data_IF_256532486414
#
_entry.id   IF_256532486414
#
_cell.length_a   1.000
_cell.length_b   1.000
_cell.length_c   1.000
_cell.angle_alpha   90.00
_cell.angle_beta   90.00
_cell.angle_gamma   90.00
#
_symmetry.space_group_name_H-M   'P 1'
#
loop_
_entity.id
_entity.type
_entity.pdbx_description
1 polymer ?
#
# COMPACT_ATOMS: atom_id res chain seq x y z
N UNK A 1 -12.55 16.26 -23.33
CA UNK A 1 -11.62 15.04 -23.95
C UNK A 1 -10.76 14.45 -22.90
N UNK A 2 -10.28 15.29 -22.11
CA UNK A 2 -9.00 14.43 -21.00
C UNK A 2 -9.50 13.48 -19.86
N UNK A 3 -10.71 13.48 -19.94
CA UNK A 3 -11.27 12.73 -18.45
C UNK A 3 -11.35 10.61 -19.26
N UNK A 4 -11.92 11.19 -20.76
CA UNK A 4 -11.75 10.11 -21.26
C UNK A 4 -10.40 8.99 -21.99
N UNK A 5 -9.50 10.02 -21.98
CA UNK A 5 -7.93 9.33 -22.29
C UNK A 5 -7.00 9.35 -21.08
N UNK A 6 -8.02 9.71 -19.53
CA UNK A 6 -7.19 8.94 -18.28
C UNK A 6 -8.13 7.72 -17.99
N UNK A 7 -9.38 7.53 -18.76
CA UNK A 7 -10.05 5.92 -18.31
C UNK A 7 -9.44 4.82 -19.60
N UNK A 8 -8.88 5.54 -20.41
CA UNK A 8 -8.88 4.59 -21.62
C UNK A 8 -7.33 4.20 -20.90
N UNK A 9 -6.55 4.75 -20.62
CA UNK A 9 -5.20 4.74 -19.91
C UNK A 9 -5.13 3.63 -18.96
N UNK A 10 -6.12 4.17 -17.53
CA UNK A 10 -6.36 3.33 -16.77
C UNK A 10 -6.99 1.64 -16.67
N UNK A 11 -7.48 1.84 -17.96
CA UNK A 11 -8.69 0.12 -18.29
C UNK A 11 -7.34 -0.59 -19.17
N UNK A 12 -6.40 0.08 -19.94
CA UNK A 12 -5.17 -0.74 -20.26
C UNK A 12 -3.86 -0.93 -19.37
N UNK A 13 -3.66 0.16 -18.25
CA UNK A 13 -3.16 -0.44 -17.43
C UNK A 13 -3.52 -1.89 -16.59
N UNK A 14 -4.88 -2.06 -15.85
CA UNK A 14 -5.75 -3.28 -15.61
C UNK A 14 -5.21 -4.37 -16.59
N UNK A 15 -5.56 -3.97 -17.93
CA UNK A 15 -5.59 -5.35 -19.26
C UNK A 15 -4.15 -5.90 -18.94
N UNK A 16 -3.21 -4.86 -19.08
CA UNK A 16 -2.46 -4.95 -20.02
C UNK A 16 -0.77 -5.65 -18.28
N UNK A 17 -1.24 -4.94 -17.55
CA UNK A 17 -0.33 -4.60 -16.57
C UNK A 17 -0.17 -5.68 -15.75
N UNK A 18 -1.64 -5.53 -15.65
CA UNK A 18 -2.53 -6.27 -13.80
C UNK A 18 -3.35 -7.79 -14.45
N UNK A 19 -3.80 -7.62 -15.41
CA UNK A 19 -4.33 -9.42 -15.38
C UNK A 19 -3.45 -9.57 -16.18
N UNK A 20 -2.97 -9.41 -16.92
CA UNK A 20 -2.18 -10.11 -17.71
C UNK A 20 -1.07 -10.86 -17.15
N UNK A 21 -0.35 -10.61 -16.18
CA UNK A 21 0.56 -10.90 -14.83
C UNK A 21 -0.04 -11.62 -13.91
N UNK A 22 -0.96 -11.73 -13.71
CA UNK A 22 -1.80 -12.96 -12.91
C UNK A 22 -2.39 -12.46 -11.74
N UNK A 23 -2.85 -11.18 -11.85
CA UNK A 23 -3.82 -10.96 -10.76
C UNK A 23 -5.01 -11.26 -11.62
N UNK A 24 -6.28 -11.80 -10.37
CA UNK A 24 -7.14 -11.87 -10.60
C UNK A 24 -8.20 -11.54 -9.34
N UNK A 25 -8.16 -11.18 -8.63
CA UNK A 25 -8.48 -10.86 -7.37
C UNK A 25 -9.62 -9.78 -7.77
N UNK A 26 -11.12 -9.88 -7.80
CA UNK A 26 -12.32 -9.18 -8.35
C UNK A 26 -11.70 -7.96 -7.79
N UNK A 27 -12.11 -7.83 -6.19
CA UNK A 27 -11.93 -6.63 -5.43
C UNK A 27 -10.55 -5.84 -6.02
N UNK A 28 -9.25 -6.17 -5.84
CA UNK A 28 -8.47 -5.76 -6.31
C UNK A 28 -8.65 -5.09 -8.02
N UNK A 29 -8.74 -5.84 -8.83
CA UNK A 29 -9.46 -5.07 -10.52
C UNK A 29 -10.23 -4.22 -10.41
N UNK A 30 -11.55 -4.32 -9.53
CA UNK A 30 -12.35 -2.90 -9.82
C UNK A 30 -11.71 -1.70 -8.76
N UNK A 31 -10.72 -2.05 -7.70
CA UNK A 31 -10.73 -0.97 -7.36
C UNK A 31 -9.50 -0.01 -8.07
N UNK A 32 -8.29 -1.22 -8.63
CA UNK A 32 -7.34 -0.57 -9.91
C UNK A 32 -8.06 0.08 -11.08
N UNK A 33 -9.27 -0.47 -11.35
CA UNK A 33 -9.87 0.60 -12.45
C UNK A 33 -10.48 1.19 -12.16
N UNK A 34 -11.55 1.72 -10.99
CA UNK A 34 -12.03 2.59 -10.64
C UNK A 34 -11.38 4.14 -9.64
N UNK A 35 -9.85 3.70 -9.11
CA UNK A 35 -9.44 4.89 -8.10
C UNK A 35 -8.20 5.60 -9.57
N UNK A 36 -8.99 6.90 -9.65
CA UNK A 36 -8.06 7.58 -10.30
C UNK A 36 -6.56 7.61 -10.00
N UNK A 37 -5.62 6.90 -10.22
CA UNK A 37 -4.25 7.69 -9.87
C UNK A 37 -3.62 8.54 -10.22
N UNK A 38 -3.95 9.15 -11.45
CA UNK A 38 -3.29 10.29 -11.81
C UNK A 38 -3.76 11.70 -10.90
N UNK A 39 -4.54 11.45 -10.04
CA UNK A 39 -4.74 12.65 -9.10
C UNK A 39 -3.71 12.21 -8.01
N UNK A 40 -3.16 11.26 -7.57
CA UNK A 40 -2.13 10.81 -6.52
C UNK A 40 -0.39 11.11 -7.20
N UNK A 41 -0.61 11.85 -7.97
CA UNK A 41 0.86 12.25 -8.61
C UNK A 41 0.94 13.60 -8.50
N UNK A 42 2.10 14.41 -8.66
CA UNK A 42 2.15 15.68 -9.57
C UNK A 42 1.53 15.83 -10.49
N UNK A 43 1.12 17.22 -10.93
CA UNK A 43 0.38 16.81 -12.13
C UNK A 43 1.35 17.04 -13.26
N UNK A 44 2.65 17.50 -13.34
CA UNK A 44 3.40 17.12 -14.18
C UNK A 44 3.47 15.54 -14.94
N UNK A 45 2.78 15.11 -13.97
CA UNK A 45 3.59 13.26 -14.10
C UNK A 45 1.92 13.03 -14.40
N UNK A 46 0.85 13.30 -14.07
CA UNK A 46 -0.19 13.05 -14.86
C UNK A 46 -0.15 12.01 -16.05
N UNK A 47 0.46 12.13 -17.23
CA UNK A 47 0.63 11.22 -18.30
C UNK A 47 0.95 10.03 -18.47
N UNK A 48 1.98 10.05 -17.56
CA UNK A 48 2.88 8.90 -17.00
C UNK A 48 2.24 7.90 -15.92
N UNK A 49 1.15 8.53 -15.09
CA UNK A 49 0.95 8.09 -14.00
C UNK A 49 0.58 6.21 -14.27
N UNK A 50 0.17 6.15 -15.12
CA UNK A 50 -0.48 4.70 -15.67
C UNK A 50 0.61 3.97 -16.56
N UNK A 51 2.01 4.05 -16.33
CA UNK A 51 2.80 3.28 -16.92
C UNK A 51 3.31 2.42 -15.68
N UNK A 52 3.98 1.67 -16.12
CA UNK A 52 4.27 0.18 -15.35
C UNK A 52 6.04 0.66 -14.59
N UNK A 53 5.51 1.66 -13.92
CA UNK A 53 6.80 1.86 -13.19
C UNK A 53 6.52 2.86 -11.53
N UNK A 54 7.33 3.28 -10.36
CA UNK A 54 6.92 4.33 -9.97
C UNK A 54 7.55 5.20 -10.17
N UNK A 55 6.58 6.37 -10.03
CA UNK A 55 6.90 7.67 -9.95
C UNK A 55 7.36 8.24 -8.67
N UNK A 56 7.82 9.39 -8.96
CA UNK A 56 8.72 10.53 -7.51
C UNK A 56 6.96 11.16 -7.06
N UNK A 57 7.21 11.09 -5.13
CA UNK A 57 5.97 12.12 -5.03
C UNK A 57 6.77 13.31 -4.05
N UNK A 58 8.15 13.43 -4.10
CA UNK A 58 9.06 14.53 -3.28
C UNK A 58 9.27 13.52 -2.30
N UNK A 59 9.95 14.38 -1.15
CA UNK A 59 10.60 13.86 -0.34
C UNK A 59 11.35 12.35 -0.03
N UNK A 60 12.02 12.64 -1.66
CA UNK A 60 12.51 10.85 -1.71
C UNK A 60 12.08 9.92 -1.49
N UNK A 61 10.45 10.26 -1.77
CA UNK A 61 9.69 9.17 -1.80
C UNK A 61 8.65 8.39 -3.06
N UNK A 62 8.31 7.75 -3.62
CA UNK A 62 7.53 7.12 -4.62
C UNK A 62 6.65 6.91 -4.40
N UNK A 63 5.14 6.88 -5.40
CA UNK A 63 4.46 6.44 -5.54
C UNK A 63 4.93 4.86 -6.10
N UNK A 64 3.96 3.63 -5.89
CA UNK A 64 4.43 2.17 -6.34
C UNK A 64 3.96 1.75 -7.73
N UNK A 65 4.97 1.19 -7.95
CA UNK A 65 4.37 0.60 -9.76
C UNK A 65 2.75 0.11 -9.65
N UNK A 66 2.04 0.31 -10.15
CA UNK A 66 0.72 -0.10 -10.45
C UNK A 66 0.51 -1.78 -10.52
N UNK A 67 1.37 -2.70 -10.98
CA UNK A 67 1.40 -3.82 -11.01
C UNK A 67 1.66 -4.22 -9.39
N UNK A 68 2.95 -3.81 -8.51
CA UNK A 68 3.53 -3.87 -6.84
C UNK A 68 1.97 -3.50 -6.24
N UNK A 69 1.13 -2.79 -6.69
CA UNK A 69 -0.04 -2.53 -5.72
C UNK A 69 -1.12 -3.34 -5.69
N UNK A 70 -1.16 -3.84 -6.78
CA UNK A 70 -2.45 -4.89 -7.37
C UNK A 70 -1.72 -6.12 -6.54
N UNK A 71 -0.19 -6.82 -6.71
CA UNK A 71 -0.03 -7.59 -5.82
C UNK A 71 0.05 -7.68 -4.71
N UNK A 72 0.23 -6.76 -4.04
CA UNK A 72 0.44 -6.62 -2.28
C UNK A 72 -1.01 -6.64 -2.06
N UNK A 73 -1.77 -5.95 -2.59
CA UNK A 73 -3.44 -5.96 -2.35
C UNK A 73 -3.81 -7.53 -2.21
N UNK A 74 -3.28 -8.03 -3.79
CA UNK A 74 -4.23 -9.82 -3.68
C UNK A 74 -3.57 -10.45 -3.15
N UNK A 75 -2.25 -10.31 -2.42
CA UNK A 75 -1.55 -10.86 -1.74
C UNK A 75 -2.46 -10.84 0.09
N UNK A 76 -2.86 -10.20 0.31
CA UNK A 76 -3.41 -9.73 1.23
C UNK A 76 -4.57 -10.74 1.88
N UNK A 77 -5.08 -10.76 0.70
CA UNK A 77 -6.58 -11.97 0.69
C UNK A 77 -7.57 -11.57 1.34
N UNK A 78 -7.46 -10.31 1.77
CA UNK A 78 -8.28 -9.27 2.35
C UNK A 78 -10.30 -9.55 1.60
N UNK A 79 -10.53 -9.69 2.73
CA UNK A 79 -12.59 -9.78 2.05
C UNK A 79 -12.93 -7.92 3.14
N UNK A 80 -14.23 -7.65 2.17
CA UNK A 80 -14.77 -6.42 2.48
C UNK A 80 -15.55 -6.92 3.83
N UNK A 81 -15.10 -5.27 4.04
CA UNK A 81 -15.02 -4.87 5.85
C UNK A 81 -13.97 -5.44 6.83
N UNK A 82 -13.19 -6.31 6.59
CA UNK A 82 -11.95 -6.35 6.87
C UNK A 82 -11.27 -5.04 7.59
N UNK A 83 -10.77 -5.02 8.63
CA UNK A 83 -9.92 -4.07 9.26
C UNK A 83 -8.26 -4.20 8.44
N UNK A 84 -7.94 -3.52 8.01
CA UNK A 84 -6.30 -2.81 7.56
C UNK A 84 -5.71 -2.02 8.08
N UNK A 85 -4.71 -2.20 8.29
CA UNK A 85 -3.25 -1.11 8.49
C UNK A 85 -2.54 -1.22 7.24
N UNK A 86 -2.50 -0.02 6.99
CA UNK A 86 -1.18 0.33 5.99
C UNK A 86 -0.06 1.45 6.71
N UNK A 87 0.90 0.51 6.49
CA UNK A 87 2.43 1.79 6.60
C UNK A 87 3.13 2.49 5.70
N UNK A 88 3.28 3.72 5.42
CA UNK A 88 3.77 4.50 4.33
C UNK A 88 2.76 4.58 3.47
N UNK A 89 1.52 5.61 4.06
CA UNK A 89 0.85 6.52 3.53
C UNK A 89 1.33 7.12 2.16
N UNK A 90 2.24 7.83 1.90
CA UNK A 90 2.94 8.20 0.66
C UNK A 90 1.85 8.87 0.20
N UNK A 91 1.66 8.91 -1.23
CA UNK A 91 0.63 9.72 -2.17
C UNK A 91 -0.61 9.71 -1.90
N UNK A 92 -1.19 8.24 -0.88
CA UNK A 92 -2.33 7.59 -0.71
C UNK A 92 -2.94 7.00 -1.71
N UNK A 93 -2.16 6.14 -2.61
CA UNK A 93 -2.89 5.49 -3.90
C UNK A 93 -3.39 4.06 -3.32
N UNK A 94 -2.20 3.43 -2.69
CA UNK A 94 -2.63 1.89 -1.73
C UNK A 94 -3.62 1.88 -0.76
N UNK A 95 -3.82 3.43 -0.12
CA UNK A 95 -4.79 3.49 0.64
C UNK A 95 -6.27 3.59 0.45
N UNK A 96 -6.37 4.42 -1.05
CA UNK A 96 -7.20 4.40 -1.65
C UNK A 96 -7.52 3.35 -2.51
N UNK A 97 -6.97 2.44 -3.00
CA UNK A 97 -7.18 1.31 -3.39
C UNK A 97 -7.61 0.26 -2.61
N UNK A 98 -7.22 0.18 -1.11
CA UNK A 98 -7.66 -1.13 -0.07
C UNK A 98 -9.17 -0.13 0.23
N UNK A 99 -9.44 0.98 0.43
CA UNK A 99 -11.05 1.84 0.64
C UNK A 99 -11.79 1.31 -0.37
N UNK A 100 -11.43 1.70 -2.07
CA UNK A 100 -12.44 1.07 -2.64
C UNK A 100 -12.38 -0.76 -3.36
N UNK A 101 -11.44 -1.71 -2.34
CA UNK A 101 -11.90 -2.61 -2.23
C UNK A 101 -13.04 -3.11 -1.11
N UNK A 102 -13.44 -1.78 -0.25
CA UNK A 102 -14.34 -1.92 0.82
C UNK A 102 -13.70 -2.20 2.31
N UNK A 103 -12.62 -1.96 2.57
CA UNK A 103 -11.80 -2.25 3.37
C UNK A 103 -11.89 -0.92 4.52
N UNK A 104 -11.88 -1.44 6.08
CA UNK A 104 -11.80 -0.38 6.38
C UNK A 104 -9.93 -0.08 6.83
N UNK A 105 -9.78 1.16 6.06
CA UNK A 105 -8.60 1.27 5.92
C UNK A 105 -8.05 2.60 7.12
N UNK A 106 -6.31 2.15 7.96
CA UNK A 106 -6.00 2.83 8.57
C UNK A 106 -4.94 3.18 7.89
N UNK A 107 -3.93 4.24 8.11
CA UNK A 107 -2.80 4.51 7.88
C UNK A 107 -2.01 5.60 8.00
N UNK A 108 -0.45 4.91 8.26
CA UNK A 108 0.12 5.93 9.53
C UNK A 108 1.66 6.30 8.34
N UNK A 109 1.65 7.49 8.32
CA UNK A 109 3.02 8.50 7.57
C UNK A 109 3.71 9.17 8.45
N UNK A 110 4.91 8.73 8.17
CA UNK A 110 6.09 9.72 9.30
C UNK A 110 6.33 10.60 8.42
N UNK A 111 6.36 11.25 7.18
CA UNK A 111 6.71 12.74 6.77
C UNK A 111 5.59 13.89 6.81
N UNK A 112 5.88 14.58 7.41
CA UNK A 112 4.46 15.60 8.23
C UNK A 112 4.12 15.90 7.17
N UNK A 113 5.04 16.73 6.09
CA UNK A 113 4.56 17.16 4.75
C UNK A 113 3.81 16.36 3.62
N UNK A 114 3.98 15.28 3.80
CA UNK A 114 3.59 13.95 3.06
C UNK A 114 1.85 13.81 3.73
N UNK A 115 2.07 13.50 5.00
CA UNK A 115 0.42 13.29 5.86
C UNK A 115 -0.33 14.48 5.43
N UNK A 116 -0.10 15.78 5.89
CA UNK A 116 -0.39 16.84 5.45
C UNK A 116 -1.04 16.89 3.92
N UNK A 117 -0.23 16.66 3.15
CA UNK A 117 -0.62 16.46 1.40
C UNK A 117 -1.75 15.62 1.44
N UNK A 118 -1.62 14.68 1.32
CA UNK A 118 -2.04 13.01 1.60
C UNK A 118 -3.87 13.25 2.17
N UNK A 119 -3.65 13.85 3.32
CA UNK A 119 -5.00 14.57 3.97
C UNK A 119 -5.60 15.72 3.49
N UNK A 120 -4.96 16.24 3.05
CA UNK A 120 -5.68 17.52 1.82
C UNK A 120 -6.08 16.85 0.14
N UNK A 121 -5.80 15.75 0.04
CA UNK A 121 -6.07 15.42 -1.01
C UNK A 121 -7.41 14.23 -1.05
N UNK A 122 -7.36 13.60 0.06
CA UNK A 122 -8.71 12.65 0.83
C UNK A 122 -9.63 13.63 0.96
N UNK A 123 -9.72 13.97 1.80
CA UNK A 123 -10.61 15.69 1.80
C UNK A 123 -11.21 15.98 0.07
N UNK A 124 -10.41 16.45 -0.48
CA UNK A 124 -10.77 16.52 -1.93
C UNK A 124 -11.53 15.74 -2.79
N UNK A 125 -10.99 14.32 -2.37
CA UNK A 125 -11.94 13.38 -3.30
C UNK A 125 -12.82 12.47 -2.27
N UNK A 126 -13.31 13.15 -1.28
CA UNK A 126 -13.77 12.92 -0.47
C UNK A 126 -13.87 11.30 -0.05
N UNK A 127 -12.51 10.84 0.36
CA UNK A 127 -12.23 9.78 0.88
C UNK A 127 -12.30 10.16 2.32
N UNK A 128 -13.24 10.21 2.75
CA UNK A 128 -13.23 10.35 4.59
C UNK A 128 -13.47 8.80 5.45
N UNK A 129 -13.54 8.09 5.14
CA UNK A 129 -13.46 7.11 5.70
C UNK A 129 -12.27 6.35 6.16
N UNK A 130 -10.83 6.98 5.54
CA UNK A 130 -9.89 6.34 5.18
C UNK A 130 -9.33 7.43 6.50
N UNK A 131 -8.87 6.39 7.67
CA UNK A 131 -7.95 7.07 9.23
C UNK A 131 -6.47 7.29 8.96
N UNK A 132 -5.84 8.53 9.09
CA UNK A 132 -4.82 8.90 8.86
C UNK A 132 -4.06 8.95 10.19
N UNK A 133 -2.97 8.65 10.43
CA UNK A 133 -2.21 8.85 11.53
C UNK A 133 -0.87 9.50 11.24
N UNK A 134 -0.08 10.39 11.93
CA UNK A 134 1.03 10.86 11.95
C UNK A 134 2.48 10.40 12.61
N UNK A 135 3.25 9.38 12.79
CA UNK A 135 3.75 8.56 13.49
C UNK A 135 4.82 7.93 12.81
N UNK A 136 5.64 6.93 13.59
CA UNK A 136 6.62 6.27 13.48
C UNK A 136 5.83 4.70 13.20
N UNK A 137 5.70 4.68 11.89
CA UNK A 137 5.07 3.64 11.13
C UNK A 137 5.55 2.03 11.43
N UNK A 138 6.82 2.03 11.91
CA UNK A 138 7.56 0.52 12.29
C UNK A 138 6.76 -0.15 13.78
N UNK A 139 5.76 1.38 14.30
CA UNK A 139 5.59 0.96 15.90
C UNK A 139 3.76 0.77 16.01
N UNK A 140 3.52 0.78 14.38
CA UNK A 140 2.06 0.49 13.71
C UNK A 140 0.99 1.67 14.45
N UNK A 141 -0.52 1.14 14.86
CA UNK A 141 -1.04 1.96 15.52
C UNK A 141 -2.15 1.61 16.55
N UNK A 142 -1.08 0.79 18.14
CA UNK A 142 -1.62 -0.11 18.43
C UNK A 142 -3.25 0.44 19.24
N UNK A 143 -3.13 1.52 19.54
CA UNK A 143 -4.81 2.46 20.16
C UNK A 143 -6.00 1.36 18.51
N UNK A 144 -5.69 1.35 17.66
CA UNK A 144 -6.51 0.83 16.77
C UNK A 144 -6.45 -0.63 16.19
N UNK A 145 -5.38 -1.49 16.79
CA UNK A 145 -5.36 -2.81 16.62
C UNK A 145 -6.48 -3.74 17.18
N UNK A 146 -6.50 -4.53 17.28
CA UNK A 146 -6.31 -5.67 16.54
C UNK A 146 -6.28 -4.97 15.20
N UNK A 147 -5.69 -6.02 13.69
CA UNK A 147 -5.70 -5.27 12.72
C UNK A 147 -6.20 -6.66 11.63
N UNK A 148 -6.80 -7.53 10.81
CA UNK A 148 -6.97 -8.24 9.85
C UNK A 148 -6.15 -8.59 9.10
N UNK A 149 -5.68 -7.69 8.57
CA UNK A 149 -4.76 -6.61 7.61
C UNK A 149 -3.98 -5.97 7.91
N UNK A 150 -2.71 -6.22 7.26
CA UNK A 150 -1.13 -5.06 7.46
C UNK A 150 -0.59 -5.12 6.32
N UNK A 151 -0.34 -3.75 6.08
CA UNK A 151 0.65 -3.97 4.39
C UNK A 151 1.28 -2.72 4.81
N UNK A 152 2.79 -2.97 4.21
CA UNK A 152 4.03 -1.69 4.90
C UNK A 152 4.11 -2.02 3.34
N UNK A 153 4.50 -0.46 2.79
CA UNK A 153 4.87 0.15 1.62
C UNK A 153 6.15 0.65 1.99
N UNK A 154 7.23 0.48 2.69
CA UNK A 154 7.96 0.63 3.16
C UNK A 154 9.34 -0.83 3.07
N UNK A 155 10.44 -1.08 2.66
CA UNK A 155 11.24 -1.82 3.21
C UNK A 155 12.33 -1.96 4.02
N UNK A 156 11.97 -2.55 5.41
CA UNK A 156 12.49 -2.96 6.09
C UNK A 156 13.47 -3.87 6.54
N UNK A 157 14.95 -4.11 7.40
CA UNK A 157 15.68 -5.13 7.63
C UNK A 157 14.90 -6.28 7.78
N UNK A 158 13.92 -6.18 8.67
CA UNK A 158 13.19 -7.47 8.92
C UNK A 158 11.89 -7.10 9.20
N UNK A 159 10.96 -8.01 9.60
CA UNK A 159 9.94 -7.81 9.94
C UNK A 159 9.47 -7.48 11.07
N UNK A 160 8.88 -6.18 11.31
CA UNK A 160 8.60 -5.13 12.91
C UNK A 160 7.78 -5.95 13.95
N UNK A 161 8.33 -6.46 15.01
CA UNK A 161 7.78 -7.29 15.92
C UNK A 161 6.51 -6.41 16.43
N UNK A 162 6.36 -4.97 16.69
CA UNK A 162 5.02 -4.20 17.09
C UNK A 162 4.14 -4.46 15.78
N UNK A 163 4.31 -4.66 14.58
CA UNK A 163 3.57 -4.77 13.62
C UNK A 163 2.84 -6.51 13.76
N UNK A 164 3.82 -7.33 13.99
CA UNK A 164 3.22 -9.01 14.45
C UNK A 164 2.13 -9.08 15.34
N UNK A 165 2.31 -8.38 16.51
CA UNK A 165 1.80 -7.95 17.62
C UNK A 165 0.48 -7.79 17.54
N UNK A 166 0.37 -6.15 16.97
CA UNK A 166 -0.99 -5.73 16.30
C UNK A 166 -2.04 -6.73 15.34
N UNK A 167 -1.32 -7.86 14.27
CA UNK A 167 -1.75 -8.36 13.48
C UNK A 167 -3.08 -9.38 14.60
N UNK A 168 -4.08 -9.00 13.60
CA UNK A 168 -5.26 -10.98 13.98
C UNK A 168 -5.05 -11.77 14.65
N UNK A 169 -5.32 -12.98 14.80
CA UNK A 169 -5.71 -14.51 15.03
C UNK A 169 -6.85 -14.46 14.61
N UNK A 170 -7.00 -14.74 13.18
CA UNK A 170 -6.33 -15.03 11.93
C UNK A 170 -6.01 -14.02 11.21
N UNK A 171 -4.85 -14.04 10.69
CA UNK A 171 -4.29 -12.32 10.29
C UNK A 171 -3.17 -12.75 9.20
N UNK A 172 -2.97 -11.49 7.97
CA UNK A 172 -2.37 -11.68 7.17
C UNK A 172 -1.23 -9.99 7.11
N UNK A 173 -0.12 -10.09 7.01
CA UNK A 173 1.05 -9.17 6.59
C UNK A 173 1.56 -9.43 5.47
N UNK A 174 1.74 -8.12 4.75
CA UNK A 174 2.58 -8.50 3.55
C UNK A 174 3.75 -6.76 3.42
N UNK A 175 4.83 -7.37 3.37
CA UNK A 175 5.71 -6.18 3.41
C UNK A 175 7.00 -6.58 3.04
N UNK A 176 7.53 -5.42 2.51
CA UNK A 176 9.23 -5.88 1.83
C UNK A 176 10.03 -5.96 2.93
N UNK A 177 11.26 -7.04 2.82
CA UNK A 177 12.03 -6.77 3.81
C UNK A 177 13.06 -7.50 3.15
N UNK A 178 14.68 -7.38 3.59
CA UNK A 178 15.75 -7.69 2.75
C UNK A 178 17.22 -7.49 3.60
N UNK A 179 18.28 -7.92 3.23
CA UNK A 179 19.45 -7.49 4.65
C UNK A 179 19.79 -6.42 4.46
N UNK A 180 19.66 -5.63 3.29
CA UNK A 180 20.16 -4.70 2.72
C UNK A 180 18.77 -3.67 1.63
N UNK A 181 19.60 -3.18 1.81
CA UNK A 181 18.34 -1.77 0.61
C UNK A 181 18.44 -1.98 -0.67
N UNK A 182 19.14 -2.92 -1.21
CA UNK A 182 19.19 -3.39 -2.99
C UNK A 182 18.30 -4.73 -2.81
N UNK A 183 18.65 -5.57 -1.65
CA UNK A 183 18.38 -7.36 -2.00
C UNK A 183 17.02 -7.00 -1.17
N UNK A 184 15.70 -6.63 -1.73
CA UNK A 184 14.66 -6.70 -0.99
C UNK A 184 13.65 -7.80 -1.39
N UNK A 185 12.81 -8.35 -0.54
CA UNK A 185 12.56 -9.75 -0.91
C UNK A 185 10.50 -8.94 -0.25
N UNK A 186 9.26 -9.58 -1.24
CA UNK A 186 8.09 -9.66 -0.91
C UNK A 186 8.14 -10.42 0.55
N UNK A 187 7.46 -10.80 1.93
CA UNK A 187 7.40 -11.46 2.68
C UNK A 187 5.91 -11.39 3.01
N UNK A 188 5.25 -13.04 2.73
CA UNK A 188 3.65 -12.63 3.79
C UNK A 188 3.59 -13.66 4.94
N UNK A 189 3.45 -12.65 5.56
CA UNK A 189 3.53 -13.17 7.22
C UNK A 189 2.29 -13.85 7.62
N UNK A 190 2.05 -15.18 7.76
CA UNK A 190 0.49 -15.89 8.50
C UNK A 190 0.29 -15.42 9.78
N UNK A 191 -0.37 -15.36 10.55
CA UNK A 191 -0.46 -15.49 12.26
C UNK A 191 -1.78 -16.44 12.36
N UNK A 192 -1.96 -17.62 12.56
CA UNK A 192 -3.19 -18.85 12.63
C UNK A 192 -2.83 -19.62 14.12
N UNK A 193 -3.72 -19.80 14.93
CA UNK A 193 -3.85 -20.35 16.13
C UNK A 193 -2.36 -19.87 16.83
N UNK A 194 -1.73 -18.80 17.18
CA UNK A 194 -0.97 -18.28 17.87
C UNK A 194 0.49 -18.48 17.06
N UNK A 195 0.62 -19.35 16.00
CA UNK A 195 1.71 -19.22 15.18
C UNK A 195 1.86 -18.21 14.24
N UNK A 196 2.78 -17.96 14.15
CA UNK A 196 3.41 -16.94 13.01
C UNK A 196 4.49 -18.02 12.01
N UNK A 197 4.06 -17.50 10.88
CA UNK A 197 4.63 -18.26 9.79
C UNK A 197 4.79 -16.95 8.61
N UNK A 198 5.92 -17.35 7.83
CA UNK A 198 6.44 -16.38 6.20
C UNK A 198 6.75 -17.03 5.68
N UNK A 199 5.99 -16.48 4.60
CA UNK A 199 6.32 -16.63 3.14
C UNK A 199 7.20 -15.64 2.05
N UNK A 200 8.32 -16.03 1.20
CA UNK A 200 9.07 -15.34 0.87
C UNK A 200 8.65 -15.16 -0.68
N UNK A 201 7.79 -14.93 -0.93
CA UNK A 201 7.76 -13.84 -2.90
C UNK A 201 8.52 -13.45 -3.51
N UNK A 202 7.98 -12.68 -4.16
CA UNK A 202 9.05 -11.89 -5.62
C UNK A 202 9.95 -10.99 -4.94
N UNK A 203 11.19 -10.81 -5.36
CA UNK A 203 12.13 -9.51 -5.37
C UNK A 203 11.37 -8.40 -5.57
N UNK A 204 12.19 -7.04 -5.38
CA UNK A 204 11.08 -6.04 -5.06
C UNK A 204 12.11 -4.86 -4.78
N UNK A 205 11.96 -3.73 -4.96
CA UNK A 205 12.75 -2.73 -4.49
C UNK A 205 11.61 -1.58 -4.24
N UNK A 206 11.73 -1.01 -2.58
CA UNK A 206 10.81 -0.22 -2.01
C UNK A 206 12.01 0.82 -1.33
N UNK A 207 11.52 2.26 -0.94
CA UNK A 207 12.08 3.02 -0.08
C UNK A 207 12.17 2.77 1.29
N UNK A 208 13.29 3.18 2.25
CA UNK A 208 13.55 2.64 3.57
C UNK A 208 11.93 2.88 3.82
N UNK A 209 11.84 1.99 5.05
CA UNK A 209 11.04 1.57 6.20
C UNK A 209 12.08 2.46 7.61
N UNK A 210 11.56 3.56 7.96
CA UNK A 210 12.78 4.12 8.26
C UNK A 210 11.97 3.87 9.82
N UNK A 211 12.61 4.32 11.09
CA UNK A 211 11.95 4.19 12.23
C UNK A 211 12.78 3.39 13.17
N UNK A 212 12.12 3.17 14.65
CA UNK A 212 12.61 2.42 15.67
C UNK A 212 12.55 1.09 15.41
N UNK A 213 12.04 0.18 14.48
CA UNK A 213 12.34 -1.08 14.05
C UNK A 213 12.19 -1.49 12.26
N UNK A 214 12.74 -0.28 12.03
CA UNK A 214 13.37 -0.06 10.35
C UNK A 214 15.26 0.02 10.36
N UNK A 215 15.10 0.79 9.15
CA UNK A 215 16.87 1.42 8.72
C UNK A 215 16.70 2.84 9.79
N UNK A 216 17.60 2.98 10.34
CA UNK A 216 18.08 4.19 10.89
C UNK A 216 18.96 5.06 9.80
#
# INVERSE_FOLDING_TARGET
MHRNAQKISRDRMVREQIVARGIQNPAVLYAMGSVPRHLFVEQGLGAQAYGDHPLPIGFGQTISQPYIVALMSQLLEAEEGMKVLEIGTGSGYQAAVLDAMGLDVYTVERLRELYFRTSSLFMRLRMLSIRMKLDDGTMGWPEAGPFDRIIVTAGGPEVPEPLVNQLADPGIMVIPVGPDRAAQKLVQVRKQGGRVTMETRNAVAFVDLVGKHGWL
#
